data_IF_587495727408
#
_entry.id   IF_587495727408
#
_cell.length_a   1.000
_cell.length_b   1.000
_cell.length_c   1.000
_cell.angle_alpha   90.00
_cell.angle_beta   90.00
_cell.angle_gamma   90.00
#
_symmetry.space_group_name_H-M   'P 1'
#
loop_
_entity.id
_entity.type
_entity.pdbx_description
1 polymer ?
#
# COMPACT_ATOMS: atom_id res chain seq x y z
N UNK A 1 -7.79 -2.54 -2.89
CA UNK A 1 -7.92 -1.78 -2.95
C UNK A 1 -8.49 -1.08 -1.62
N UNK A 2 -9.57 -1.31 -1.27
CA UNK A 2 -10.28 -0.78 0.33
C UNK A 2 -9.44 -1.39 0.91
N UNK A 3 -9.08 -2.94 1.48
CA UNK A 3 -7.99 -3.09 2.20
C UNK A 3 -6.64 -2.98 2.51
N UNK A 4 -6.11 -2.46 1.21
CA UNK A 4 -4.63 -1.66 1.42
C UNK A 4 -5.00 -0.61 2.23
N UNK A 5 -6.20 0.60 1.39
CA UNK A 5 -6.25 1.57 2.31
C UNK A 5 -6.35 1.98 3.37
N UNK A 6 -7.69 0.49 4.37
CA UNK A 6 -7.56 0.50 5.56
C UNK A 6 -6.61 -0.07 6.50
N UNK A 7 -5.25 -0.64 5.86
CA UNK A 7 -4.06 -0.60 6.38
C UNK A 7 -3.36 0.75 7.02
N UNK A 8 -3.07 1.10 5.76
CA UNK A 8 -2.39 2.40 5.06
C UNK A 8 -3.13 3.73 6.75
N UNK A 9 -4.71 3.53 7.22
CA UNK A 9 -5.17 4.38 7.83
C UNK A 9 -5.39 3.75 9.49
N UNK A 10 -4.71 2.56 9.56
CA UNK A 10 -5.00 2.19 10.51
C UNK A 10 -3.79 3.39 11.76
N UNK A 11 -2.48 3.57 10.77
CA UNK A 11 -1.38 4.21 11.79
C UNK A 11 -1.99 5.60 12.24
N UNK A 12 -2.21 6.39 11.46
CA UNK A 12 -2.89 7.78 11.49
C UNK A 12 -4.49 7.34 12.86
N UNK A 13 -5.41 6.45 12.81
CA UNK A 13 -6.20 6.65 13.55
C UNK A 13 -6.00 5.83 14.86
N UNK A 14 -4.73 4.62 14.77
CA UNK A 14 -3.96 4.69 16.54
C UNK A 14 -3.35 6.18 16.89
N UNK A 15 -2.97 6.83 16.02
CA UNK A 15 -2.25 8.06 16.58
C UNK A 15 -3.23 9.32 17.21
N UNK A 16 -4.67 9.06 16.48
CA UNK A 16 -5.74 10.16 16.89
C UNK A 16 -6.35 9.41 18.30
N UNK A 17 -6.69 8.21 18.22
CA UNK A 17 -6.80 6.87 19.64
C UNK A 17 -6.35 7.23 20.71
N UNK A 18 -5.17 8.09 20.49
CA UNK A 18 -4.20 7.63 22.00
C UNK A 18 -4.05 7.23 22.74
N UNK A 19 -4.40 5.58 22.17
CA UNK A 19 -3.79 3.79 22.64
C UNK A 19 -2.15 4.14 22.17
N UNK A 20 -1.81 3.79 23.55
CA UNK A 20 -0.33 3.22 23.33
C UNK A 20 -0.32 1.70 22.90
N UNK A 21 -1.22 1.41 21.28
CA UNK A 21 -0.67 0.12 21.26
C UNK A 21 0.86 0.28 20.52
N UNK A 22 1.60 -0.84 20.21
CA UNK A 22 2.93 -1.22 19.57
C UNK A 22 2.50 -0.72 18.42
N UNK A 23 3.40 -0.30 17.97
CA UNK A 23 3.47 0.49 16.13
C UNK A 23 3.28 -0.28 15.14
N UNK A 24 3.17 -2.10 16.09
CA UNK A 24 2.22 -3.13 15.06
C UNK A 24 1.43 -3.46 16.19
N UNK A 25 0.10 -3.13 15.44
CA UNK A 25 -1.07 -4.06 16.19
C UNK A 25 -1.38 -5.46 15.34
N UNK A 26 -1.79 -6.15 15.67
CA UNK A 26 -1.86 -7.69 15.26
C UNK A 26 -3.25 -7.44 14.05
N UNK A 27 -3.85 -6.29 14.01
CA UNK A 27 -4.81 -5.76 13.37
C UNK A 27 -4.18 -5.76 11.87
N UNK A 28 -3.20 -4.42 12.02
CA UNK A 28 -2.73 -3.65 11.01
C UNK A 28 -1.66 -5.01 9.78
N UNK A 29 -0.87 -5.82 10.53
CA UNK A 29 -0.71 -7.48 10.02
C UNK A 29 -1.75 -7.83 9.16
N UNK A 30 -2.66 -7.95 10.08
CA UNK A 30 -4.17 -9.26 9.61
C UNK A 30 -4.13 -8.29 8.26
N UNK A 31 -4.97 -7.27 7.96
CA UNK A 31 -5.40 -6.47 6.94
C UNK A 31 -4.28 -6.63 5.84
N UNK A 32 -3.55 -6.27 6.47
CA UNK A 32 -2.02 -5.99 5.43
C UNK A 32 -2.03 -7.85 4.66
N UNK A 33 -2.13 -8.81 5.44
CA UNK A 33 -2.36 -10.40 5.02
C UNK A 33 -3.20 -10.43 4.05
N UNK A 34 -4.44 -9.79 4.60
CA UNK A 34 -6.01 -10.49 3.60
C UNK A 34 -5.77 -9.12 2.23
N UNK A 35 -5.23 -8.13 2.56
CA UNK A 35 -4.72 -7.48 1.10
C UNK A 35 -4.23 -8.13 0.12
N UNK A 36 -3.26 -8.62 0.46
CA UNK A 36 -2.10 -9.05 -0.03
C UNK A 36 -3.18 -10.37 -0.98
N UNK A 37 -3.45 -10.91 0.06
CA UNK A 37 -4.44 -12.30 -0.34
C UNK A 37 -5.69 -12.22 -1.88
N UNK A 38 -6.28 -11.29 -1.48
CA UNK A 38 -7.21 -10.51 -1.90
C UNK A 38 -5.98 -10.44 -3.33
N UNK A 39 -5.16 -9.63 -3.42
CA UNK A 39 -4.22 -9.02 -4.75
C UNK A 39 -4.13 -9.97 -5.41
N UNK A 40 -3.92 -11.59 -4.65
CA UNK A 40 -3.05 -12.37 -5.62
C UNK A 40 -4.16 -13.13 -6.40
N UNK A 41 -5.32 -13.15 -5.34
CA UNK A 41 -6.28 -13.66 -6.00
C UNK A 41 -6.97 -12.74 -7.47
N UNK A 42 -7.22 -12.14 -7.12
CA UNK A 42 -7.25 -10.98 -8.38
C UNK A 42 -6.36 -10.72 -9.42
N UNK A 43 -5.43 -11.00 -9.62
CA UNK A 43 -4.15 -11.26 -10.29
C UNK A 43 -5.22 -12.27 -11.00
N UNK A 44 -4.63 -13.75 -10.35
CA UNK A 44 -5.24 -14.91 -10.87
C UNK A 44 -6.64 -14.85 -11.40
N UNK A 45 -7.80 -14.44 -11.07
CA UNK A 45 -9.05 -14.20 -11.39
C UNK A 45 -8.94 -13.09 -12.71
N UNK A 46 -8.08 -12.39 -12.88
CA UNK A 46 -8.12 -11.23 -14.16
C UNK A 46 -7.23 -11.98 -14.75
N UNK A 47 -6.39 -13.27 -15.33
CA UNK A 47 -5.78 -13.66 -16.28
C UNK A 47 -6.98 -14.87 -17.01
N UNK A 48 -8.37 -15.22 -16.08
CA UNK A 48 -8.64 -16.28 -16.41
C UNK A 48 -10.18 -15.09 -17.71
N UNK A 49 -10.29 -14.19 -17.01
CA UNK A 49 -11.77 -13.19 -17.78
C UNK A 49 -11.35 -12.89 -19.11
N UNK A 50 -9.85 -12.17 -19.43
CA UNK A 50 -9.96 -12.04 -21.02
C UNK A 50 -9.26 -12.76 -21.79
N UNK A 51 -9.62 -12.94 -23.13
CA UNK A 51 -8.98 -14.05 -24.22
C UNK A 51 -9.55 -15.83 -24.21
N UNK A 52 -9.63 -15.87 -25.40
CA UNK A 52 -9.95 -17.24 -25.74
C UNK A 52 -9.42 -18.44 -24.85
N UNK A 53 -10.27 -19.43 -24.75
CA UNK A 53 -9.77 -20.84 -24.27
C UNK A 53 -8.15 -21.11 -24.69
N UNK A 54 -6.59 -21.05 -24.09
CA UNK A 54 -5.69 -21.42 -24.40
C UNK A 54 -4.99 -21.70 -23.13
N UNK A 55 -3.87 -22.35 -23.35
CA UNK A 55 -3.13 -23.02 -22.22
C UNK A 55 -2.34 -21.26 -21.30
N UNK A 56 -2.82 -21.49 -19.98
CA UNK A 56 -2.56 -20.63 -19.20
C UNK A 56 -0.78 -19.82 -19.47
N UNK A 57 0.30 -20.66 -19.57
CA UNK A 57 1.41 -19.94 -20.16
C UNK A 57 0.98 -18.74 -21.40
N UNK A 58 0.10 -19.24 -21.94
CA UNK A 58 0.09 -18.11 -23.35
C UNK A 58 -1.19 -17.38 -23.70
N UNK A 59 -1.69 -17.40 -22.32
CA UNK A 59 -2.99 -16.08 -22.21
C UNK A 59 -1.85 -15.44 -21.54
N UNK A 60 -0.92 -15.83 -20.30
CA UNK A 60 -0.41 -14.54 -19.32
C UNK A 60 0.68 -13.86 -20.39
N UNK A 61 1.43 -14.54 -21.55
CA UNK A 61 2.11 -14.04 -22.14
C UNK A 61 1.35 -12.90 -23.03
N UNK A 62 0.16 -13.01 -23.77
CA UNK A 62 -0.38 -11.97 -24.80
C UNK A 62 -0.85 -11.23 -23.21
N UNK A 63 -1.07 -10.40 -22.30
CA UNK A 63 -1.12 -9.49 -21.45
C UNK A 63 0.31 -8.44 -21.47
N UNK A 64 1.58 -9.06 -21.45
CA UNK A 64 2.80 -8.15 -21.52
C UNK A 64 3.19 -8.47 -23.17
N UNK A 65 2.85 -9.53 -23.85
CA UNK A 65 3.76 -9.25 -25.00
C UNK A 65 2.48 -9.22 -26.64
N UNK A 66 2.74 -8.72 -27.68
CA UNK A 66 1.77 -8.91 -29.13
C UNK A 66 2.15 -9.81 -29.68
N UNK A 67 1.64 -10.30 -30.49
CA UNK A 67 1.45 -11.79 -31.45
C UNK A 67 3.11 -11.48 -32.24
N UNK A 68 3.77 -10.08 -32.69
CA UNK A 68 5.25 -10.46 -32.78
C UNK A 68 6.06 -10.38 -32.41
N UNK A 69 5.67 -10.89 -30.74
CA UNK A 69 6.75 -10.71 -29.43
C UNK A 69 7.28 -9.53 -29.19
N UNK A 70 7.22 -8.02 -29.35
CA UNK A 70 7.10 -6.77 -28.85
C UNK A 70 6.52 -6.91 -27.75
N UNK A 71 7.35 -5.97 -26.85
CA UNK A 71 6.31 -5.44 -25.53
C UNK A 71 5.21 -4.66 -25.67
N UNK A 72 3.83 -4.85 -24.57
CA UNK A 72 2.85 -4.06 -25.12
C UNK A 72 3.72 -3.02 -24.21
N UNK A 73 3.42 -1.44 -24.76
CA UNK A 73 3.19 -0.31 -24.30
C UNK A 73 2.11 0.84 -24.15
N UNK A 74 1.02 -0.13 -24.63
CA UNK A 74 -0.66 0.46 -25.03
C UNK A 74 -0.71 0.72 -23.53
N UNK A 75 -1.83 1.77 -23.02
CA UNK A 75 -2.30 1.73 -21.75
C UNK A 75 -2.57 0.45 -21.03
N UNK A 76 -3.36 -0.53 -21.88
CA UNK A 76 -3.43 -1.97 -21.77
C UNK A 76 -2.00 -2.86 -21.07
N UNK A 77 -1.09 -2.56 -22.32
CA UNK A 77 0.36 -3.14 -21.48
C UNK A 77 0.92 -2.42 -20.16
N UNK A 78 1.25 -1.07 -20.22
CA UNK A 78 1.42 -0.83 -18.99
C UNK A 78 0.42 -0.77 -17.90
N UNK A 79 -0.71 -0.89 -17.80
CA UNK A 79 -1.63 -1.13 -16.74
C UNK A 79 -1.06 -3.05 -16.40
N UNK A 80 -0.80 -3.75 -17.25
CA UNK A 80 -0.34 -4.90 -17.04
C UNK A 80 1.16 -5.27 -16.18
N UNK A 81 2.47 -4.51 -16.70
CA UNK A 81 3.34 -3.84 -16.82
C UNK A 81 3.52 -3.52 -14.62
N UNK A 82 2.65 -2.15 -14.60
CA UNK A 82 2.67 -1.86 -13.26
C UNK A 82 1.69 -2.68 -12.35
N UNK A 83 0.48 -3.37 -12.87
CA UNK A 83 0.26 -4.68 -11.80
C UNK A 83 0.80 -5.33 -11.42
N UNK A 84 2.24 -6.39 -12.31
CA UNK A 84 3.17 -7.11 -12.36
C UNK A 84 4.04 -6.93 -11.23
N UNK A 85 4.63 -5.39 -11.29
CA UNK A 85 5.56 -4.47 -10.74
C UNK A 85 4.71 -4.90 -9.32
N UNK A 86 3.34 -4.88 -8.72
CA UNK A 86 2.59 -4.21 -7.63
C UNK A 86 2.45 -5.76 -7.19
N UNK A 87 2.21 -6.96 -7.86
CA UNK A 87 1.75 -8.29 -7.38
C UNK A 87 3.26 -8.59 -6.95
N UNK A 88 4.57 -8.62 -7.70
CA UNK A 88 5.53 -9.01 -6.94
C UNK A 88 6.35 -8.30 -5.14
N UNK A 89 5.66 -6.81 -5.48
CA UNK A 89 5.80 -6.41 -4.42
C UNK A 89 4.98 -6.59 -3.05
N UNK A 90 3.87 -7.17 -3.35
CA UNK A 90 2.81 -7.66 -2.50
C UNK A 90 3.20 -9.17 -1.60
N UNK A 91 3.76 -9.80 -2.88
CA UNK A 91 4.22 -11.24 -2.60
C UNK A 91 5.03 -11.16 -1.88
N UNK A 92 6.28 -10.15 -1.70
CA UNK A 92 7.22 -9.67 -1.12
C UNK A 92 7.49 -9.52 0.11
N UNK A 93 6.34 -8.53 0.69
CA UNK A 93 5.37 -7.84 1.90
C UNK A 93 4.76 -8.86 2.26
N UNK A 94 3.84 -9.56 2.03
CA UNK A 94 3.52 -11.26 2.54
C UNK A 94 4.28 -12.27 3.28
N UNK A 95 5.82 -12.49 1.53
CA UNK A 95 6.35 -13.12 2.61
C UNK A 95 7.17 -12.95 3.65
N UNK A 96 7.63 -11.38 4.09
CA UNK A 96 8.36 -10.91 5.10
C UNK A 96 6.89 -10.93 6.28
N UNK A 97 5.87 -10.75 5.91
CA UNK A 97 5.10 -10.02 7.43
C UNK A 97 4.67 -11.43 8.25
N UNK A 98 5.62 -12.36 8.05
CA UNK A 98 6.37 -13.58 9.85
C UNK A 98 6.99 -13.04 10.92
N UNK A 99 6.50 -13.21 12.07
CA UNK A 99 7.80 -12.87 12.88
C UNK A 99 8.67 -13.96 13.03
N UNK A 100 8.90 -15.07 12.25
CA UNK A 100 10.35 -15.44 11.69
C UNK A 100 11.08 -14.62 10.70
N UNK A 101 10.70 -14.37 9.74
CA UNK A 101 11.45 -13.33 8.88
C UNK A 101 11.79 -11.96 9.87
N UNK A 102 11.04 -11.05 10.16
CA UNK A 102 11.51 -10.52 11.61
C UNK A 102 12.69 -10.76 12.20
N UNK A 103 12.16 -11.53 13.02
CA UNK A 103 14.12 -12.40 13.09
C UNK A 103 15.31 -12.32 12.85
N UNK A 104 14.76 -13.10 11.21
CA UNK A 104 15.87 -13.03 10.29
C UNK A 104 16.41 -11.92 10.07
N UNK A 105 15.18 -11.05 9.41
CA UNK A 105 15.98 -9.72 8.76
C UNK A 105 16.75 -8.69 9.54
N UNK A 106 16.36 -8.83 11.04
CA UNK A 106 16.32 -7.75 11.80
C UNK A 106 15.42 -6.64 11.88
N UNK A 107 15.22 -5.63 12.88
CA UNK A 107 14.59 -4.36 12.54
C UNK A 107 14.43 -3.46 11.94
N UNK A 108 15.60 -3.49 11.15
CA UNK A 108 15.80 -2.13 10.60
C UNK A 108 15.66 -2.41 9.28
N UNK A 109 16.12 -3.22 8.59
CA UNK A 109 15.72 -3.82 7.13
C UNK A 109 14.50 -4.05 6.77
N UNK A 110 13.56 -4.90 7.68
CA UNK A 110 12.33 -5.29 7.81
C UNK A 110 11.59 -4.08 7.83
N UNK A 111 11.50 -3.19 8.28
CA UNK A 111 11.25 -1.69 8.11
C UNK A 111 11.40 -0.85 7.11
N UNK A 112 12.26 -1.13 6.37
CA UNK A 112 12.65 -0.40 5.13
C UNK A 112 11.91 -1.37 3.90
N UNK A 113 11.69 -2.70 4.02
CA UNK A 113 10.94 -3.53 2.92
C UNK A 113 9.72 -2.93 3.20
N UNK A 114 8.64 -3.01 4.78
CA UNK A 114 7.62 -3.10 5.17
C UNK A 114 7.18 -1.20 4.66
N UNK A 115 8.33 -0.58 3.79
CA UNK A 115 8.12 0.77 3.18
C UNK A 115 7.73 0.98 2.24
N UNK A 116 8.16 -0.36 1.31
CA UNK A 116 7.80 -0.69 -0.31
C UNK A 116 6.08 -0.13 -0.38
N UNK A 117 5.01 -0.80 0.70
CA UNK A 117 4.10 -0.74 0.39
C UNK A 117 3.25 0.67 0.10
N UNK A 118 4.08 1.39 0.32
CA UNK A 118 3.47 3.30 -0.37
C UNK A 118 3.99 3.16 -1.93
N UNK A 119 5.12 2.41 -2.62
CA UNK A 119 5.22 2.28 -4.04
C UNK A 119 4.32 1.20 -4.19
N UNK A 120 3.84 0.46 -3.62
CA UNK A 120 2.92 -0.70 -3.81
C UNK A 120 1.26 0.25 -3.90
N UNK A 121 1.24 0.89 -3.24
CA UNK A 121 -0.02 2.03 -3.37
C UNK A 121 0.08 2.72 -4.54
N UNK A 122 1.14 3.67 -4.90
CA UNK A 122 1.42 4.44 -6.12
C UNK A 122 1.26 3.28 -7.10
N UNK A 123 1.60 1.98 -7.54
CA UNK A 123 1.60 1.46 -8.50
C UNK A 123 0.50 0.67 -8.85
N UNK A 124 -0.89 0.68 -7.97
CA UNK A 124 -2.29 0.29 -7.84
C UNK A 124 -3.28 1.28 -8.45
N UNK A 125 -2.90 2.40 -7.76
CA UNK A 125 -3.30 3.59 -8.38
C UNK A 125 -3.10 4.00 -9.93
N UNK A 126 -1.58 3.30 -10.32
CA UNK A 126 -1.28 3.65 -11.70
C UNK A 126 -2.00 2.71 -12.79
N UNK A 127 -2.23 1.57 -12.64
CA UNK A 127 -2.73 0.30 -12.88
C UNK A 127 -3.98 0.81 -12.86
N UNK A 128 -4.73 1.23 -12.32
CA UNK A 128 -6.26 1.59 -12.32
C UNK A 128 -6.50 2.81 -13.67
N UNK A 129 -5.39 3.72 -13.29
CA UNK A 129 -5.41 4.62 -14.18
C UNK A 129 -5.26 3.78 -15.43
N UNK A 130 -4.14 3.64 -15.78
CA UNK A 130 -4.36 3.19 -17.38
C UNK A 130 -4.89 2.07 -17.79
N UNK A 131 -5.56 0.77 -16.87
CA UNK A 131 -6.99 0.53 -17.07
C UNK A 131 -8.41 1.78 -17.90
N UNK A 132 -8.39 2.53 -17.25
CA UNK A 132 -9.29 3.62 -17.62
C UNK A 132 -9.97 4.03 -16.31
N UNK A 133 -9.23 4.29 -14.97
CA UNK A 133 -10.55 4.53 -13.86
C UNK A 133 -10.99 5.77 -14.39
N UNK A 134 -10.11 6.75 -14.79
CA UNK A 134 -10.59 8.34 -15.38
C UNK A 134 -11.50 7.94 -16.12
N UNK A 135 -12.00 7.29 -17.01
CA UNK A 135 -12.84 7.05 -18.02
C UNK A 135 -13.99 7.08 -17.29
N UNK A 136 -13.96 6.27 -16.27
CA UNK A 136 -15.29 5.42 -15.80
C UNK A 136 -15.85 6.43 -14.64
N UNK A 137 -15.57 7.69 -13.70
CA UNK A 137 -15.90 8.21 -12.80
C UNK A 137 -17.05 7.89 -12.00
N UNK A 138 -18.36 7.26 -12.96
CA UNK A 138 -19.24 7.02 -12.09
C UNK A 138 -19.49 5.50 -11.61
N UNK A 139 -18.42 4.61 -12.03
CA UNK A 139 -18.03 3.56 -11.85
C UNK A 139 -18.16 3.34 -10.31
N UNK A 140 -18.70 2.15 -9.47
CA UNK A 140 -18.75 2.20 -8.35
C UNK A 140 -17.01 1.81 -7.96
N UNK A 141 -16.48 0.90 -8.93
CA UNK A 141 -14.81 0.64 -8.65
C UNK A 141 -14.08 1.95 -8.65
N UNK A 142 -13.99 3.29 -9.91
CA UNK A 142 -13.36 3.90 -9.35
C UNK A 142 -13.85 4.98 -8.10
N UNK A 143 -15.15 4.94 -8.09
CA UNK A 143 -15.38 5.86 -6.94
C UNK A 143 -15.33 5.52 -5.64
N UNK A 144 -14.85 3.77 -5.04
CA UNK A 144 -13.85 3.18 -4.30
C UNK A 144 -12.08 3.41 -4.31
N UNK A 145 -11.67 3.56 -5.74
CA UNK A 145 -10.35 4.04 -5.55
C UNK A 145 -10.50 5.59 -5.17
N UNK A 146 -11.09 6.27 -6.04
CA UNK A 146 -11.51 8.04 -5.76
C UNK A 146 -11.12 8.21 -3.91
N UNK A 147 -12.53 7.57 -3.27
CA UNK A 147 -12.34 7.46 -2.05
C UNK A 147 -11.37 6.91 -0.97
N UNK A 148 -10.88 5.44 -1.60
CA UNK A 148 -9.75 5.26 -0.53
C UNK A 148 -8.27 5.71 -0.75
N UNK A 149 -8.19 6.86 -2.05
CA UNK A 149 -7.19 7.24 -1.95
C UNK A 149 -7.03 8.67 -1.28
N UNK A 150 -8.02 9.12 -1.54
CA UNK A 150 -8.78 10.42 -0.33
C UNK A 150 -8.10 10.34 0.90
N UNK A 151 -8.66 9.39 1.36
CA UNK A 151 -9.00 8.86 2.76
C UNK A 151 -7.18 8.50 3.24
N UNK A 152 -6.34 7.60 2.01
CA UNK A 152 -5.34 7.80 2.85
C UNK A 152 -4.39 8.79 2.47
N UNK A 153 -4.39 9.71 1.61
CA UNK A 153 -4.05 10.98 2.04
C UNK A 153 -4.05 12.06 2.70
N UNK A 154 -5.63 11.88 3.48
CA UNK A 154 -6.13 12.64 4.58
C UNK A 154 -5.75 12.26 5.75
N UNK A 155 -5.81 10.53 5.80
CA UNK A 155 -4.96 10.07 7.08
C UNK A 155 -3.72 10.69 7.19
N UNK A 156 -2.78 10.33 6.23
CA UNK A 156 -1.25 10.89 6.57
C UNK A 156 -1.02 12.01 7.00
N UNK A 157 -1.37 12.88 6.13
CA UNK A 157 -1.80 14.40 6.58
C UNK A 157 -2.47 15.01 8.31
N UNK A 158 -3.37 13.91 8.29
CA UNK A 158 -3.60 14.01 9.78
C UNK A 158 -2.52 13.61 10.95
N UNK A 159 -1.52 12.34 10.64
CA UNK A 159 -0.99 12.14 11.21
C UNK A 159 0.25 12.31 11.06
N UNK A 160 0.75 13.05 10.63
CA UNK A 160 1.97 14.19 10.45
C UNK A 160 1.99 15.28 11.43
N UNK A 161 0.34 16.65 11.00
CA UNK A 161 -0.15 17.25 11.28
C UNK A 161 0.38 16.57 12.98
N UNK A 162 -0.88 15.73 13.86
CA UNK A 162 -0.65 15.39 15.29
C UNK A 162 0.83 15.14 15.56
N UNK A 163 1.54 14.41 14.66
CA UNK A 163 3.36 13.95 15.38
C UNK A 163 4.04 15.46 15.39
N UNK A 164 3.49 16.26 14.93
CA UNK A 164 4.35 17.79 14.78
C UNK A 164 3.86 18.51 15.83
N UNK A 165 2.78 18.55 15.65
CA UNK A 165 2.35 19.28 16.55
C UNK A 165 2.87 18.49 18.63
N UNK A 166 2.65 17.37 18.62
CA UNK A 166 3.54 16.78 19.63
C UNK A 166 5.15 16.83 20.11
N UNK A 167 6.15 16.83 18.67
CA UNK A 167 7.16 17.34 19.29
C UNK A 167 7.42 18.32 19.53
N UNK A 168 6.61 19.74 18.68
CA UNK A 168 6.68 20.55 19.66
C UNK A 168 5.95 20.99 21.04
N UNK A 169 5.00 20.42 21.25
CA UNK A 169 5.09 20.52 22.69
C UNK A 169 5.94 20.13 23.79
N UNK A 170 6.39 18.85 23.33
CA UNK A 170 7.82 18.24 23.93
C UNK A 170 8.66 19.12 24.21
N UNK A 171 9.23 19.51 23.01
CA UNK A 171 10.49 20.56 23.05
C UNK A 171 9.97 21.97 24.04
N UNK A 172 9.21 22.62 23.62
CA UNK A 172 8.24 23.50 24.88
C UNK A 172 8.33 22.92 26.15
N UNK A 173 7.85 22.03 26.72
CA UNK A 173 8.48 21.95 28.26
C UNK A 173 9.99 21.48 28.36
N UNK A 174 10.11 21.41 27.37
CA UNK A 174 11.72 20.69 28.18
C UNK A 174 12.70 22.10 27.61
N UNK A 175 12.32 22.97 27.02
CA UNK A 175 13.14 24.18 27.35
C UNK A 175 12.60 25.17 28.49
N UNK A 176 11.39 24.90 29.13
CA UNK A 176 10.62 25.44 30.56
C UNK A 176 11.28 24.74 31.29
N UNK A 177 11.72 23.53 31.70
CA UNK A 177 12.00 22.57 32.78
C UNK A 177 13.97 23.12 32.55
N UNK A 178 14.64 23.69 31.52
CA UNK A 178 15.67 23.73 31.59
C UNK A 178 15.68 25.28 32.25
N UNK A 179 14.40 26.19 31.57
CA UNK A 179 14.77 27.75 32.03
C UNK A 179 14.53 27.65 34.05
N UNK A 180 13.13 26.66 34.47
CA UNK A 180 13.49 26.42 35.88
C UNK A 180 14.46 25.93 36.31
N UNK A 181 15.14 24.97 35.93
CA UNK A 181 16.41 24.13 36.40
C UNK A 181 17.57 25.18 36.25
N UNK A 182 17.71 26.14 35.92
CA UNK A 182 18.48 27.16 36.00
C UNK A 182 19.04 28.52 36.84
N UNK A 183 17.61 28.73 37.43
CA UNK A 183 17.38 29.59 38.24
C UNK A 183 17.53 28.96 39.82
N UNK A 184 18.04 27.87 39.95
CA UNK A 184 18.03 27.34 41.44
C UNK A 184 19.27 27.42 41.74
#
# INVERSE_FOLDING_TARGET
LGLLALTLLIGPANLLLRRRTPVSSYLTRDVGMWAAIVSVVHVIVGFQVHGPPAPLGARMLRYFFASDGSPLTDSFGLGNWTGLAATVIVVGLLAISSDFALRKLKAGPWKWLQRLNYALFALVIAHAICYGALLRVTSPSTLLLGLSVIAVFVGQAVGVWLWRRRALAQQAGERERQSAGATL
#
